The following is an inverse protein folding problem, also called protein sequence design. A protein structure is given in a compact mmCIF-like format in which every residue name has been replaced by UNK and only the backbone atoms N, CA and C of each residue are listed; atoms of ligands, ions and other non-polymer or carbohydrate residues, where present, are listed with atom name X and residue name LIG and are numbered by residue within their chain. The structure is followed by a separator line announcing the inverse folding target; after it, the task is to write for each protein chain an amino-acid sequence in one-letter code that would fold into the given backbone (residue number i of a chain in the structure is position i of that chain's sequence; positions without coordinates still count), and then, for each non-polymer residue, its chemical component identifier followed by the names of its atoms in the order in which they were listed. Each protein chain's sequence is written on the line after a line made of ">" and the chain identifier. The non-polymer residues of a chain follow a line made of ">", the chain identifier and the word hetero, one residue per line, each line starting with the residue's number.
data_IF_740586295448
#
_entry.id   IF_740586295448
#
_cell.length_a   1.000
_cell.length_b   1.000
_cell.length_c   1.000
_cell.angle_alpha   90.00
_cell.angle_beta   90.00
_cell.angle_gamma   90.00
#
_symmetry.space_group_name_H-M   'P 1'
#
loop_
_entity.id
_entity.type
_entity.pdbx_description
1 polymer ?
#
# COMPACT_ATOMS: atom_id res chain seq x y z
N UNK A 1 44.98 -12.81 -24.82
CA UNK A 1 43.67 -12.07 -25.20
C UNK A 1 42.57 -13.17 -25.93
N UNK A 2 41.66 -13.73 -25.36
CA UNK A 2 40.94 -14.41 -25.88
C UNK A 2 39.63 -15.05 -24.78
N UNK A 3 38.17 -14.10 -25.67
CA UNK A 3 37.01 -14.29 -24.86
C UNK A 3 36.52 -15.47 -25.36
N UNK A 4 36.14 -16.08 -24.38
CA UNK A 4 35.60 -17.46 -24.72
C UNK A 4 33.92 -17.44 -23.48
N UNK A 5 32.89 -17.01 -24.81
CA UNK A 5 31.64 -16.79 -24.29
C UNK A 5 30.93 -18.09 -24.66
N UNK A 6 30.49 -18.82 -23.91
CA UNK A 6 29.84 -20.32 -23.91
C UNK A 6 28.67 -19.65 -24.99
N UNK A 7 28.00 -20.62 -26.12
CA UNK A 7 26.73 -20.43 -26.50
C UNK A 7 25.87 -21.13 -25.82
N UNK A 8 24.74 -20.51 -25.69
CA UNK A 8 23.69 -20.92 -24.55
C UNK A 8 23.11 -22.11 -25.22
N UNK A 9 22.28 -22.93 -24.70
CA UNK A 9 21.99 -24.42 -24.82
C UNK A 9 20.72 -24.02 -25.81
N UNK A 10 20.98 -24.35 -27.16
CA UNK A 10 19.67 -23.90 -28.60
C UNK A 10 18.19 -24.32 -28.55
N UNK A 11 18.12 -25.22 -27.42
CA UNK A 11 16.66 -25.74 -27.07
C UNK A 11 16.15 -24.64 -26.01
N UNK A 12 14.88 -24.00 -25.68
CA UNK A 12 14.18 -23.65 -24.82
C UNK A 12 13.30 -24.63 -25.05
N UNK A 13 13.10 -24.94 -23.70
CA UNK A 13 11.69 -26.43 -23.32
C UNK A 13 10.93 -25.58 -22.55
N UNK A 14 9.32 -25.49 -23.73
CA UNK A 14 8.49 -24.78 -23.68
C UNK A 14 7.54 -25.29 -22.63
N UNK A 15 8.07 -26.68 -22.07
CA UNK A 15 7.22 -26.54 -20.64
C UNK A 15 7.85 -27.06 -19.36
N UNK A 16 9.30 -26.29 -19.24
CA UNK A 16 9.80 -25.90 -17.59
C UNK A 16 9.08 -25.33 -16.82
N UNK A 17 8.25 -24.66 -17.07
CA UNK A 17 7.68 -23.69 -16.73
C UNK A 17 5.49 -23.59 -15.87
N UNK A 18 5.18 -24.62 -16.56
CA UNK A 18 4.20 -25.01 -16.60
C UNK A 18 3.95 -25.31 -15.00
N UNK A 19 4.60 -26.14 -14.39
CA UNK A 19 4.41 -26.29 -12.91
C UNK A 19 4.60 -25.20 -11.86
N UNK A 20 5.32 -24.45 -12.34
CA UNK A 20 5.09 -22.62 -11.91
C UNK A 20 4.03 -22.00 -11.90
N UNK A 21 3.39 -21.75 -13.48
CA UNK A 21 3.08 -20.61 -14.06
C UNK A 21 1.52 -21.41 -14.17
N UNK A 22 0.40 -21.46 -13.94
CA UNK A 22 -0.84 -21.70 -14.46
C UNK A 22 -1.37 -21.17 -14.83
N UNK A 23 -0.89 -21.02 -16.58
CA UNK A 23 -1.39 -20.76 -17.38
C UNK A 23 -2.46 -21.15 -18.37
N UNK A 24 -3.68 -21.05 -18.29
CA UNK A 24 -4.84 -21.41 -18.86
C UNK A 24 -4.35 -21.30 -20.64
N UNK A 25 -3.90 -22.08 -21.24
CA UNK A 25 -4.15 -21.46 -23.27
C UNK A 25 -5.46 -21.84 -23.39
N UNK A 26 -5.65 -21.24 -23.69
CA UNK A 26 -6.92 -21.39 -24.58
C UNK A 26 -6.55 -21.53 -26.36
N UNK A 27 -6.75 -22.94 -26.53
CA UNK A 27 -6.55 -23.32 -28.01
C UNK A 27 -7.52 -22.64 -28.66
N UNK A 28 -7.73 -21.74 -29.65
CA UNK A 28 -8.61 -21.43 -30.65
C UNK A 28 -9.20 -22.52 -31.94
N UNK A 29 -9.93 -22.84 -31.50
CA UNK A 29 -10.76 -23.61 -33.01
C UNK A 29 -12.29 -23.74 -32.99
N UNK A 30 -12.96 -23.50 -33.79
CA UNK A 30 -13.95 -22.68 -34.55
C UNK A 30 -15.80 -23.20 -34.09
N UNK A 31 -16.63 -22.67 -33.62
CA UNK A 31 -18.19 -22.53 -34.56
C UNK A 31 -19.24 -23.55 -33.78
N UNK A 32 -19.85 -23.37 -33.08
CA UNK A 32 -21.09 -23.88 -33.68
C UNK A 32 -22.41 -23.19 -31.88
N UNK A 33 -23.45 -23.19 -32.27
CA UNK A 33 -24.50 -21.52 -32.38
C UNK A 33 -24.97 -21.69 -30.56
N UNK A 34 -25.17 -20.65 -30.08
CA UNK A 34 -26.14 -19.73 -29.29
C UNK A 34 -26.53 -20.75 -28.48
N UNK A 35 -27.33 -20.26 -27.26
CA UNK A 35 -27.57 -18.28 -26.48
C UNK A 35 -27.16 -17.98 -25.33
N UNK A 36 -27.24 -16.72 -25.02
CA UNK A 36 -26.86 -15.56 -24.36
C UNK A 36 -27.75 -15.82 -22.40
N UNK A 37 -27.37 -14.81 -21.52
CA UNK A 37 -26.39 -13.43 -21.15
C UNK A 37 -26.01 -13.46 -19.78
N UNK A 38 -24.74 -12.90 -19.59
CA UNK A 38 -24.07 -12.35 -18.49
C UNK A 38 -24.12 -12.36 -17.00
N UNK A 39 -23.79 -12.73 -16.49
CA UNK A 39 -22.64 -11.60 -15.01
C UNK A 39 -21.63 -11.46 -15.24
N UNK A 40 -21.33 -10.08 -14.69
CA UNK A 40 -19.72 -9.72 -14.87
C UNK A 40 -18.97 -9.82 -14.07
N UNK A 41 -17.30 -10.97 -13.81
CA UNK A 41 -16.47 -10.80 -13.44
C UNK A 41 -15.28 -9.66 -13.81
N UNK A 42 -15.46 -8.53 -12.88
CA UNK A 42 -14.35 -7.17 -13.41
C UNK A 42 -13.07 -7.97 -13.31
N UNK A 43 -12.69 -7.61 -14.63
CA UNK A 43 -10.81 -7.58 -14.85
C UNK A 43 -10.91 -6.57 -14.18
N UNK A 44 -10.12 -6.01 -12.86
CA UNK A 44 -9.38 -4.96 -12.66
C UNK A 44 -8.43 -5.01 -13.31
N UNK A 45 -8.48 -4.34 -14.03
CA UNK A 45 -6.58 -3.56 -15.13
C UNK A 45 -5.90 -3.59 -13.65
N UNK A 46 -4.29 -3.76 -14.37
CA UNK A 46 -3.43 -3.56 -13.71
C UNK A 46 -3.16 -1.69 -13.66
N UNK A 47 -4.13 -0.99 -12.76
CA UNK A 47 -3.41 0.53 -12.66
C UNK A 47 -2.40 0.24 -11.50
N UNK A 48 -0.91 0.96 -12.12
CA UNK A 48 0.30 1.14 -11.54
C UNK A 48 -0.12 2.22 -10.68
N UNK A 49 0.64 1.73 -9.32
CA UNK A 49 0.88 2.71 -8.23
C UNK A 49 -0.27 3.70 -7.64
N UNK A 50 -1.63 2.98 -7.04
CA UNK A 50 -2.55 3.40 -6.39
C UNK A 50 -2.21 3.20 -5.48
N UNK A 51 -1.50 4.37 -4.22
CA UNK A 51 -2.22 4.53 -3.00
C UNK A 51 -3.40 4.88 -2.60
N UNK A 52 -4.26 3.56 -1.90
CA UNK A 52 -5.33 3.30 -1.47
C UNK A 52 -5.21 3.61 0.09
N UNK A 53 -5.84 4.68 0.25
CA UNK A 53 -5.79 5.29 1.54
C UNK A 53 -7.70 4.60 2.20
N UNK A 54 -7.83 3.82 3.47
CA UNK A 54 -8.47 3.46 4.02
C UNK A 54 -8.58 4.47 5.24
N UNK A 55 -9.28 5.55 5.16
CA UNK A 55 -9.36 6.72 6.40
C UNK A 55 -10.89 6.25 7.00
N UNK A 56 -10.50 5.45 7.73
CA UNK A 56 -11.81 5.15 8.42
C UNK A 56 -12.06 6.15 9.44
N UNK A 57 -13.00 6.93 9.14
CA UNK A 57 -13.29 8.21 9.44
C UNK A 57 -12.74 9.44 9.40
N UNK A 58 -13.55 10.32 8.66
CA UNK A 58 -12.42 11.33 8.78
C UNK A 58 -12.64 11.94 10.66
N UNK A 59 -11.53 12.61 10.97
CA UNK A 59 -11.27 12.86 12.36
C UNK A 59 -12.32 13.91 13.37
N UNK A 60 -13.87 13.08 13.35
CA UNK A 60 -15.11 13.58 13.93
C UNK A 60 -15.50 14.35 12.28
N UNK A 61 -16.38 15.21 12.49
CA UNK A 61 -17.03 15.98 11.82
C UNK A 61 -16.04 17.38 11.93
N UNK A 62 -15.29 17.33 12.46
CA UNK A 62 -13.91 18.59 13.32
C UNK A 62 -12.54 18.69 12.53
N UNK A 63 -12.35 18.14 11.21
CA UNK A 63 -11.25 18.92 10.49
C UNK A 63 -10.48 17.88 9.44
N UNK A 64 -10.23 18.15 8.69
CA UNK A 64 -9.47 18.07 7.29
C UNK A 64 -8.58 17.06 7.08
N UNK A 65 -8.65 16.42 6.56
CA UNK A 65 -7.41 15.29 6.47
C UNK A 65 -6.74 15.59 4.96
N UNK A 66 -5.78 15.35 4.61
CA UNK A 66 -5.04 15.18 2.90
C UNK A 66 -3.99 13.90 2.90
N UNK A 67 -4.39 12.49 2.63
CA UNK A 67 -3.29 11.68 2.25
C UNK A 67 -3.15 12.40 0.86
N UNK A 68 -1.52 12.38 0.49
CA UNK A 68 -1.09 12.22 -0.88
C UNK A 68 0.38 11.47 -1.05
N UNK A 69 0.70 10.77 -2.10
CA UNK A 69 1.39 9.70 -2.36
C UNK A 69 2.66 11.26 -2.64
N UNK A 70 3.87 10.32 -2.38
CA UNK A 70 5.02 10.37 -2.22
C UNK A 70 6.25 9.65 -2.88
N UNK A 71 7.13 9.66 -3.81
CA UNK A 71 8.00 8.42 -3.99
C UNK A 71 8.68 8.31 -2.54
N UNK A 72 8.61 7.09 -2.82
CA UNK A 72 9.27 6.06 -1.75
C UNK A 72 8.78 6.49 -0.56
N UNK A 73 7.01 6.44 -0.18
CA UNK A 73 5.86 6.83 0.75
C UNK A 73 4.84 7.87 0.55
N UNK A 74 4.55 8.01 1.68
CA UNK A 74 3.42 9.36 1.88
C UNK A 74 3.20 10.23 2.57
N UNK A 75 2.65 11.72 2.14
CA UNK A 75 2.36 12.94 3.15
C UNK A 75 0.64 12.55 3.60
N UNK A 76 0.77 13.65 4.53
CA UNK A 76 -0.31 13.38 5.27
C UNK A 76 -0.40 14.53 5.80
N UNK A 77 -1.40 15.53 5.35
CA UNK A 77 -1.83 17.14 5.30
C UNK A 77 -3.10 17.20 6.35
N UNK A 78 -3.28 17.97 7.46
CA UNK A 78 -4.17 18.04 8.16
C UNK A 78 -4.04 19.34 8.58
N UNK A 79 -5.71 19.64 8.92
CA UNK A 79 -6.43 20.89 9.81
C UNK A 79 -6.96 20.54 11.06
N UNK A 80 -6.85 20.24 12.40
CA UNK A 80 -7.80 20.27 13.45
C UNK A 80 -8.15 21.50 13.66
N UNK A 81 -9.66 21.54 13.64
CA UNK A 81 -10.19 22.18 14.70
C UNK A 81 -10.60 21.93 16.30
N UNK A 82 -11.03 22.69 17.28
CA UNK A 82 -10.90 23.07 18.72
C UNK A 82 -11.62 21.52 19.01
N UNK A 83 -12.51 20.69 18.39
CA UNK A 83 -13.33 19.91 18.68
C UNK A 83 -12.33 18.03 17.92
N UNK A 84 -11.32 18.66 17.50
CA UNK A 84 -10.53 17.29 16.76
C UNK A 84 -9.84 16.59 17.44
N UNK A 85 -9.54 15.35 17.82
CA UNK A 85 -8.35 14.31 18.61
C UNK A 85 -7.36 15.21 18.33
N UNK A 86 -6.39 15.04 19.28
CA UNK A 86 -5.12 15.39 19.43
C UNK A 86 -4.36 13.91 19.28
N UNK A 87 -4.54 13.25 19.52
CA UNK A 87 -3.98 12.18 19.06
C UNK A 87 -4.75 11.43 17.63
N UNK A 88 -3.53 10.91 17.34
CA UNK A 88 -4.08 10.16 15.68
C UNK A 88 -3.55 8.55 15.73
N UNK A 89 -3.47 7.73 15.18
CA UNK A 89 -2.60 6.13 15.21
C UNK A 89 -2.37 6.48 13.75
N UNK A 90 -1.75 6.39 13.07
CA UNK A 90 -1.23 5.66 11.28
C UNK A 90 -0.88 4.56 11.03
N UNK A 91 -1.49 3.64 10.39
CA UNK A 91 -1.16 2.08 10.72
C UNK A 91 -0.94 2.07 8.92
N UNK A 92 0.05 1.51 8.57
CA UNK A 92 0.64 1.25 7.37
C UNK A 92 0.61 -0.36 6.78
N UNK A 93 0.55 -0.69 5.53
CA UNK A 93 0.85 -1.93 5.04
C UNK A 93 1.31 -1.58 4.13
N UNK A 94 2.05 -3.01 3.43
CA UNK A 94 2.09 -2.89 2.01
C UNK A 94 1.17 -3.79 1.23
N UNK A 95 0.00 -3.31 0.17
CA UNK A 95 -0.94 -3.78 -0.16
C UNK A 95 -0.73 -5.32 -0.60
N UNK A 96 -1.77 -6.38 -0.52
CA UNK A 96 -2.08 -8.03 -1.38
C UNK A 96 -2.94 -8.11 -1.91
N UNK A 97 -2.50 -9.04 -2.87
CA UNK A 97 -3.44 -9.61 -3.82
C UNK A 97 -4.78 -10.48 -3.47
N UNK A 98 -4.55 -10.21 -2.28
CA UNK A 98 -5.95 -11.37 -1.15
C UNK A 98 -6.13 -11.43 0.10
N UNK A 99 -7.00 -11.13 0.82
CA UNK A 99 -7.04 -10.47 1.74
C UNK A 99 -6.69 -9.25 2.44
N UNK A 100 -6.46 -8.36 3.61
CA UNK A 100 -6.71 -7.34 4.40
C UNK A 100 -5.12 -7.43 4.47
N UNK A 101 -4.37 -6.23 3.78
CA UNK A 101 -2.95 -5.83 4.31
C UNK A 101 -2.60 -5.44 5.57
N UNK A 102 -3.41 -4.97 6.26
CA UNK A 102 -3.19 -4.87 7.66
C UNK A 102 -2.68 -5.87 8.73
N UNK A 103 -3.99 -7.01 8.77
CA UNK A 103 -3.48 -8.40 8.72
C UNK A 103 -2.62 -8.83 8.19
N UNK A 104 -2.15 -9.34 7.71
CA UNK A 104 -0.97 -9.89 6.57
C UNK A 104 0.40 -8.97 6.52
N UNK A 105 0.52 -8.04 7.42
CA UNK A 105 1.40 -7.42 7.69
C UNK A 105 2.68 -8.27 8.47
N UNK A 106 4.00 -8.10 8.20
CA UNK A 106 4.73 -8.72 9.23
C UNK A 106 5.80 -7.48 9.48
N UNK A 107 6.81 -7.94 10.05
CA UNK A 107 7.83 -7.03 10.59
C UNK A 107 8.93 -7.27 9.70
N UNK A 108 9.15 -8.40 9.13
CA UNK A 108 10.00 -8.28 7.74
C UNK A 108 10.00 -7.50 6.70
N UNK A 109 8.37 -6.58 6.18
CA UNK A 109 8.54 -6.31 5.32
C UNK A 109 9.11 -4.40 5.75
N UNK A 110 8.72 -4.39 6.71
CA UNK A 110 9.04 -3.02 7.40
C UNK A 110 8.88 -2.80 8.97
N UNK A 111 9.96 -1.82 9.52
CA UNK A 111 9.28 -1.70 10.67
C UNK A 111 9.94 -0.27 11.11
N UNK A 112 8.46 0.52 11.34
CA UNK A 112 8.54 2.23 11.59
C UNK A 112 9.81 2.88 12.52
N UNK A 113 10.02 2.00 13.24
CA UNK A 113 10.81 2.46 14.28
C UNK A 113 12.51 2.72 14.23
N UNK A 114 12.70 1.83 12.82
CA UNK A 114 13.98 1.49 12.29
C UNK A 114 14.33 2.16 10.68
N UNK A 115 13.93 1.61 9.49
CA UNK A 115 14.45 2.12 8.69
C UNK A 115 13.76 3.29 8.02
N UNK A 116 12.21 3.81 8.19
CA UNK A 116 11.50 4.56 7.45
C UNK A 116 11.70 5.79 8.59
N UNK A 117 11.51 6.53 7.17
CA UNK A 117 12.14 8.37 7.70
C UNK A 117 10.55 8.83 8.16
N UNK A 118 10.57 10.35 9.29
CA UNK A 118 9.34 10.50 9.13
C UNK A 118 10.00 12.08 9.70
N UNK A 119 9.26 12.65 8.96
CA UNK A 119 9.69 14.86 8.87
C UNK A 119 8.27 15.07 8.85
N UNK A 120 8.17 16.03 10.00
CA UNK A 120 6.99 16.22 10.90
C UNK A 120 7.03 18.15 11.12
N UNK A 121 5.63 18.37 11.05
CA UNK A 121 5.65 20.09 11.10
C UNK A 121 4.20 19.89 11.70
N UNK A 122 4.00 20.81 12.99
CA UNK A 122 3.23 21.02 13.77
C UNK A 122 2.38 19.61 14.70
N UNK A 123 3.31 18.60 14.41
CA UNK A 123 3.20 17.38 15.19
C UNK A 123 4.20 16.26 15.82
N UNK A 124 4.22 16.03 16.88
CA UNK A 124 5.27 14.62 17.41
C UNK A 124 4.90 13.45 17.35
N UNK A 125 5.88 12.61 17.29
CA UNK A 125 5.65 11.11 17.41
C UNK A 125 5.50 11.12 18.71
N UNK A 126 4.45 10.31 19.33
CA UNK A 126 4.16 9.61 20.73
C UNK A 126 5.29 8.10 20.68
N UNK A 127 4.47 7.42 19.61
CA UNK A 127 5.24 6.25 19.25
C UNK A 127 5.53 5.59 18.11
N UNK A 128 6.30 4.80 17.61
CA UNK A 128 6.47 3.90 16.65
C UNK A 128 7.01 3.10 16.66
N UNK A 129 6.22 1.60 16.29
CA UNK A 129 6.68 0.43 16.40
C UNK A 129 5.56 -0.51 15.01
N UNK A 130 6.53 -1.62 14.60
CA UNK A 130 6.11 -2.28 14.32
C UNK A 130 5.69 -1.06 12.64
N UNK A 131 4.05 -1.57 12.29
CA UNK A 131 3.67 -0.51 11.50
C UNK A 131 2.64 -0.32 11.22
N UNK A 132 3.27 1.07 13.13
CA UNK A 132 2.36 1.99 13.47
C UNK A 132 2.77 3.32 13.83
N UNK A 133 2.49 4.35 13.90
CA UNK A 133 2.78 5.34 13.93
C UNK A 133 1.75 6.32 14.86
N UNK A 134 2.38 6.41 16.11
CA UNK A 134 1.26 7.46 16.84
C UNK A 134 1.54 8.87 16.65
N UNK A 135 1.31 9.67 16.63
CA UNK A 135 1.24 11.25 16.21
C UNK A 135 0.62 12.13 17.61
N UNK A 136 0.92 13.23 18.06
CA UNK A 136 -0.04 14.38 18.57
C UNK A 136 0.56 15.17 18.00
N UNK A 137 -0.69 16.11 17.53
CA UNK A 137 -1.09 17.68 16.92
C UNK A 137 -0.91 18.40 17.93
N UNK A 138 0.11 19.31 17.40
CA UNK A 138 0.62 20.71 18.28
C UNK A 138 -0.17 21.41 17.64
N UNK A 139 -0.44 21.84 16.57
CA UNK A 139 -0.49 23.09 15.98
C UNK A 139 -2.21 22.22 15.11
N UNK A 140 -2.85 23.66 14.58
CA UNK A 140 -4.40 23.52 13.94
C UNK A 140 -3.94 23.06 12.39
N UNK A 141 -2.61 23.61 12.32
CA UNK A 141 -1.84 22.79 10.42
C UNK A 141 -0.97 22.12 10.89
N UNK A 142 -1.09 20.44 10.23
CA UNK A 142 0.08 20.20 10.28
C UNK A 142 0.28 19.60 9.32
N UNK A 143 1.86 19.00 8.69
CA UNK A 143 2.27 18.04 7.79
C UNK A 143 2.84 16.72 8.89
N UNK A 144 3.24 15.49 7.78
CA UNK A 144 3.62 14.79 8.51
C UNK A 144 3.97 14.39 7.15
N UNK A 145 5.50 14.11 6.42
CA UNK A 145 5.93 13.00 5.17
C UNK A 145 6.78 11.98 6.00
N UNK A 146 6.01 10.43 5.88
CA UNK A 146 6.72 9.37 5.34
C UNK A 146 7.43 8.53 4.23
N UNK A 147 8.66 8.24 4.79
CA UNK A 147 9.58 7.85 3.79
C UNK A 147 10.10 6.45 3.87
N UNK A 148 10.68 6.16 2.88
CA UNK A 148 12.08 4.61 2.76
C UNK A 148 11.17 3.79 2.65
N UNK A 149 9.74 3.54 1.74
CA UNK A 149 9.19 2.66 2.10
C UNK A 149 9.49 2.00 0.00
N UNK A 150 9.79 0.78 0.19
CA UNK A 150 9.72 0.48 -1.25
C UNK A 150 9.15 1.22 -1.98
N UNK A 151 9.39 1.51 -3.29
CA UNK A 151 8.78 1.95 -4.46
C UNK A 151 8.14 1.09 -5.02
N UNK A 152 8.61 -0.30 -5.56
CA UNK A 152 8.05 -1.74 -5.82
C UNK A 152 6.83 -2.05 -5.51
N UNK A 153 6.26 -1.70 -4.25
CA UNK A 153 5.04 -2.30 -3.54
C UNK A 153 4.03 -1.23 -3.03
N UNK A 154 2.74 -1.29 -3.88
CA UNK A 154 1.89 -0.15 -3.33
C UNK A 154 1.38 -0.50 -1.32
N UNK A 155 1.21 1.25 -1.47
CA UNK A 155 1.35 1.61 0.26
C UNK A 155 -0.55 1.44 0.71
N UNK A 156 -0.66 0.65 1.50
CA UNK A 156 -1.72 1.11 2.17
C UNK A 156 -2.22 2.01 3.69
N UNK A 157 -2.37 2.75 3.90
CA UNK A 157 -2.81 3.48 4.98
C UNK A 157 -4.23 4.00 5.35
N UNK A 158 -3.85 3.57 6.72
CA UNK A 158 -5.32 3.73 7.51
C UNK A 158 -5.07 4.96 8.76
N UNK A 159 -5.84 5.95 8.85
CA UNK A 159 -5.74 6.72 10.08
C UNK A 159 -6.53 6.47 10.78
N UNK A 160 -6.60 6.82 12.17
CA UNK A 160 -7.61 6.95 13.12
C UNK A 160 -7.45 7.41 14.29
N UNK A 161 -8.64 8.17 15.01
CA UNK A 161 -8.25 8.70 16.13
C UNK A 161 -7.83 7.94 17.31
N UNK A 162 -6.47 8.36 18.00
CA UNK A 162 -6.61 7.59 19.86
C UNK A 162 -7.52 9.16 20.67
N UNK A 163 -8.52 7.94 21.26
CA UNK A 163 -9.55 8.67 22.23
C UNK A 163 -8.21 8.39 23.08
N UNK A 164 -8.20 9.85 23.97
CA UNK A 164 -7.33 9.75 25.20
C UNK A 164 -8.75 9.27 26.29
N UNK A 165 -8.53 8.03 26.97
CA UNK A 165 -9.40 7.91 28.34
C UNK A 165 -9.10 9.13 29.13
N UNK A 166 -10.03 10.31 29.12
CA UNK A 166 -9.89 11.16 30.58
C UNK A 166 -10.17 10.62 31.67
#
# INVERSE_FOLDING_TARGET
>A
MIAILSRPATQRDPDLLRDIFSISFGRSSPSLRTPKPASKGNEKQMASGALEAEIPGILGKNGTLVLGKVPTGFRLRGRMEEEAPRRIEVQVAYDVLRGDAFRRYSPFDFQMDRVIAVKLRGARVVARYENRLELEIEAPEFEVLVTRFDEKRDLRVKVQPLEEER
#
